data_IF_876832199506
#
_entry.id   IF_876832199506
#
_cell.length_a   1.000
_cell.length_b   1.000
_cell.length_c   1.000
_cell.angle_alpha   90.00
_cell.angle_beta   90.00
_cell.angle_gamma   90.00
#
_symmetry.space_group_name_H-M   'P 1'
#
loop_
_entity.id
_entity.type
_entity.pdbx_description
1 polymer ?
#
# COMPACT_ATOMS: atom_id res chain seq x y z
N UNK A 1 19.56 -53.65 -31.94
CA UNK A 1 19.22 -52.74 -31.77
C UNK A 1 18.37 -52.15 -31.04
N UNK A 2 18.61 -51.59 -29.86
CA UNK A 2 17.89 -50.87 -28.46
C UNK A 2 17.05 -49.69 -29.16
N UNK A 3 15.81 -50.25 -29.61
CA UNK A 3 14.17 -49.35 -29.68
C UNK A 3 13.56 -48.93 -27.98
N UNK A 4 13.98 -49.49 -27.24
CA UNK A 4 12.99 -49.01 -26.43
C UNK A 4 12.98 -47.82 -25.32
N UNK A 5 14.57 -47.01 -25.60
CA UNK A 5 14.96 -46.02 -24.34
C UNK A 5 14.08 -44.56 -24.79
N UNK A 6 13.98 -44.57 -26.11
CA UNK A 6 13.61 -43.04 -26.95
C UNK A 6 12.06 -43.04 -26.57
N UNK A 7 11.07 -43.45 -26.38
CA UNK A 7 10.04 -43.40 -25.95
C UNK A 7 9.71 -42.87 -24.22
N UNK A 8 10.53 -43.54 -23.96
CA UNK A 8 10.45 -43.28 -22.33
C UNK A 8 11.11 -41.98 -21.56
N UNK A 9 11.91 -41.52 -22.62
CA UNK A 9 12.69 -40.14 -22.36
C UNK A 9 12.00 -39.44 -22.97
N UNK A 10 11.04 -39.30 -23.54
CA UNK A 10 9.73 -38.35 -24.64
C UNK A 10 8.66 -38.22 -23.21
N UNK A 11 8.16 -39.39 -22.89
CA UNK A 11 7.38 -39.48 -21.67
C UNK A 11 7.50 -38.63 -20.36
N UNK A 12 8.62 -39.29 -19.91
CA UNK A 12 9.29 -38.17 -18.64
C UNK A 12 9.63 -36.53 -19.03
N UNK A 13 10.33 -36.43 -20.01
CA UNK A 13 10.23 -34.78 -20.67
C UNK A 13 8.65 -34.66 -20.85
N UNK A 14 7.67 -34.90 -21.14
CA UNK A 14 6.35 -34.67 -21.14
C UNK A 14 5.85 -34.79 -19.73
N UNK A 15 5.83 -35.59 -18.83
CA UNK A 15 5.79 -35.10 -17.52
C UNK A 15 5.96 -34.32 -16.98
N UNK A 16 7.42 -33.84 -17.24
CA UNK A 16 7.81 -32.66 -16.10
C UNK A 16 7.53 -31.14 -16.88
N UNK A 17 6.56 -31.44 -17.79
CA UNK A 17 5.97 -29.80 -18.28
C UNK A 17 4.68 -30.11 -17.49
N UNK A 18 4.68 -30.93 -16.57
CA UNK A 18 3.27 -30.83 -15.29
C UNK A 18 3.57 -30.89 -14.56
N UNK A 19 4.71 -30.97 -13.98
CA UNK A 19 5.47 -30.55 -12.89
C UNK A 19 6.44 -29.00 -12.13
N UNK A 20 6.06 -27.95 -13.01
CA UNK A 20 6.81 -26.92 -13.73
C UNK A 20 6.23 -25.73 -13.96
N UNK A 21 5.21 -25.74 -12.58
CA UNK A 21 4.83 -24.39 -11.89
C UNK A 21 4.82 -24.42 -10.32
N UNK A 22 6.23 -23.78 -9.65
CA UNK A 22 6.48 -23.49 -8.18
C UNK A 22 5.98 -23.83 -7.72
N UNK A 23 5.50 -23.60 -6.53
CA UNK A 23 4.92 -23.24 -5.60
C UNK A 23 4.87 -21.94 -5.92
N UNK A 24 3.16 -21.18 -6.02
CA UNK A 24 2.80 -19.75 -6.23
C UNK A 24 3.18 -19.66 -4.62
N UNK A 25 3.89 -19.20 -4.53
CA UNK A 25 4.54 -19.27 -2.15
C UNK A 25 3.37 -18.15 -1.83
N UNK A 26 2.12 -18.31 -1.14
CA UNK A 26 1.23 -17.54 -0.61
C UNK A 26 2.22 -16.48 0.00
N UNK A 27 2.20 -15.23 -0.61
CA UNK A 27 2.52 -14.31 0.30
C UNK A 27 1.73 -13.70 0.89
N UNK A 28 2.22 -13.61 2.23
CA UNK A 28 1.64 -13.04 3.54
C UNK A 28 1.89 -11.66 4.22
N UNK A 29 2.27 -11.27 2.68
CA UNK A 29 2.68 -9.92 2.38
C UNK A 29 1.08 -8.51 3.03
N UNK A 30 1.11 -7.96 3.34
CA UNK A 30 0.26 -6.61 3.78
C UNK A 30 0.48 -5.35 4.01
N UNK A 31 -0.33 -4.56 3.59
CA UNK A 31 -0.52 -3.61 3.62
C UNK A 31 -1.81 -3.02 4.22
N UNK A 32 -1.82 -1.93 5.16
CA UNK A 32 -2.78 -1.46 5.80
C UNK A 32 -2.38 0.02 6.22
N UNK A 33 -3.41 0.37 5.42
CA UNK A 33 -3.62 2.17 5.39
C UNK A 33 -5.20 2.49 6.75
N UNK A 34 -4.44 3.76 7.20
CA UNK A 34 -5.43 3.87 8.67
C UNK A 34 -5.08 5.33 8.57
N UNK A 35 -6.63 5.61 8.71
CA UNK A 35 -7.10 7.34 8.62
C UNK A 35 -7.07 7.54 10.34
N UNK A 36 -6.28 7.98 10.53
CA UNK A 36 -6.46 8.55 12.50
C UNK A 36 -6.80 10.01 12.63
N UNK A 37 -7.06 10.98 11.18
CA UNK A 37 -7.37 11.94 11.20
C UNK A 37 -8.46 12.41 11.53
N UNK A 38 -8.34 13.34 12.45
CA UNK A 38 -10.28 13.48 12.72
C UNK A 38 -11.41 14.24 11.32
N UNK A 39 -10.47 14.61 11.00
CA UNK A 39 -11.07 14.90 9.72
C UNK A 39 -9.88 15.20 8.15
N UNK A 40 -9.57 15.28 7.27
CA UNK A 40 -11.18 14.36 5.82
C UNK A 40 -11.20 13.70 6.09
N UNK A 41 -11.78 13.26 5.03
CA UNK A 41 -11.67 11.85 4.30
C UNK A 41 -10.36 11.81 3.76
N UNK A 42 -9.86 10.56 3.39
CA UNK A 42 -8.41 10.33 2.96
C UNK A 42 -8.90 9.23 1.60
N UNK A 43 -8.69 9.90 0.21
CA UNK A 43 -8.29 8.72 -1.11
C UNK A 43 -7.03 8.08 -0.85
N UNK A 44 -6.78 6.66 -1.05
CA UNK A 44 -5.82 6.17 -1.15
C UNK A 44 -6.21 5.21 -2.24
N UNK A 45 -4.29 5.77 -3.51
CA UNK A 45 -4.38 5.06 -4.70
C UNK A 45 -3.22 4.18 -4.57
N UNK A 46 -3.18 2.68 -4.60
CA UNK A 46 -2.36 1.57 -4.63
C UNK A 46 -2.44 0.71 -5.14
N UNK A 47 -1.45 -0.07 -6.18
CA UNK A 47 -1.46 -0.62 -7.12
C UNK A 47 -3.06 -0.81 -8.02
N UNK A 48 -3.64 0.77 -8.46
CA UNK A 48 -4.26 1.18 -9.45
C UNK A 48 -6.19 1.25 -8.88
N UNK A 49 -5.65 0.55 -7.72
CA UNK A 49 -7.03 0.54 -6.76
C UNK A 49 -7.24 1.58 -5.71
N UNK A 50 -8.57 2.37 -5.54
CA UNK A 50 -8.67 3.45 -4.82
C UNK A 50 -9.29 3.06 -3.51
N UNK A 51 -9.17 3.47 -2.39
CA UNK A 51 -9.69 3.22 -1.13
C UNK A 51 -10.02 4.75 -0.62
N UNK A 52 -11.24 4.51 -0.24
CA UNK A 52 -11.81 6.11 0.40
C UNK A 52 -11.88 5.54 1.92
N UNK A 53 -11.11 5.85 3.04
CA UNK A 53 -11.19 6.11 4.29
C UNK A 53 -11.54 7.19 5.32
N UNK A 54 -12.47 7.28 5.92
CA UNK A 54 -13.33 8.05 6.53
C UNK A 54 -12.48 7.86 8.18
N UNK A 55 -12.62 9.50 8.78
CA UNK A 55 -11.51 9.34 10.07
C UNK A 55 -12.27 8.13 10.89
N UNK A 56 -11.29 7.42 11.27
CA UNK A 56 -10.80 6.45 12.26
C UNK A 56 -10.80 5.19 11.47
N UNK A 57 -11.44 4.82 10.02
CA UNK A 57 -11.36 3.50 8.79
C UNK A 57 -9.93 3.49 8.88
N UNK A 58 -9.56 1.70 8.62
CA UNK A 58 -8.88 1.13 7.99
C UNK A 58 -8.53 0.58 6.82
N UNK A 59 -8.08 -0.29 5.75
CA UNK A 59 -8.10 -1.33 5.02
C UNK A 59 -6.79 -1.84 5.18
N UNK A 60 -6.60 -2.84 5.08
CA UNK A 60 -5.56 -3.78 5.13
C UNK A 60 -6.33 -4.92 3.44
N UNK A 61 -4.63 -4.89 2.45
CA UNK A 61 -4.75 -5.24 1.57
C UNK A 61 -3.96 -6.68 2.12
N UNK A 62 -4.27 -7.44 1.52
CA UNK A 62 -3.55 -8.74 1.74
C UNK A 62 -2.65 -9.67 0.01
N UNK A 63 -2.07 -10.42 0.90
CA UNK A 63 -1.54 -11.15 -0.71
C UNK A 63 -0.88 -10.38 -1.58
N UNK A 64 -0.05 -8.90 -1.30
CA UNK A 64 0.84 -8.26 -2.24
C UNK A 64 1.73 -9.19 -2.25
N UNK A 65 2.33 -8.93 -3.78
CA UNK A 65 3.90 -9.62 -4.38
C UNK A 65 4.93 -9.12 -3.50
N UNK A 66 6.54 -9.30 -4.05
CA UNK A 66 7.08 -8.97 -3.52
C UNK A 66 7.37 -7.77 -4.18
N UNK A 67 8.01 -6.55 -4.09
CA UNK A 67 8.41 -5.80 -4.88
C UNK A 67 8.32 -4.06 -4.16
N UNK A 68 8.49 -2.93 -4.92
CA UNK A 68 8.32 -1.57 -4.68
C UNK A 68 7.11 -1.24 -5.44
N UNK A 69 5.94 -0.55 -4.39
CA UNK A 69 4.58 -0.23 -4.95
C UNK A 69 4.80 1.36 -4.18
N UNK A 70 4.24 2.62 -5.33
CA UNK A 70 3.75 3.53 -4.82
C UNK A 70 2.53 3.34 -4.20
N UNK A 71 2.06 4.52 -3.19
CA UNK A 71 1.02 4.88 -3.34
C UNK A 71 0.89 6.67 -3.32
N UNK A 72 -0.41 7.10 -3.53
CA UNK A 72 -0.67 8.45 -3.57
C UNK A 72 -2.04 8.52 -2.49
N UNK A 73 -2.02 10.16 -2.30
CA UNK A 73 -2.58 10.19 -1.46
C UNK A 73 -3.58 11.16 -1.62
N UNK A 74 -5.34 11.20 -1.79
CA UNK A 74 -5.88 12.59 -1.85
C UNK A 74 -6.40 12.91 -0.58
N UNK A 75 -6.92 14.33 -0.44
CA UNK A 75 -8.08 14.66 0.47
C UNK A 75 -8.16 15.87 -0.13
N UNK A 76 -9.78 16.17 0.94
CA UNK A 76 -10.75 17.11 0.79
C UNK A 76 -10.48 18.29 2.12
N UNK A 77 -9.79 19.53 1.52
CA UNK A 77 -9.64 20.54 2.43
C UNK A 77 -10.59 20.92 3.18
N UNK A 78 -10.92 21.03 4.38
CA UNK A 78 -12.19 22.19 4.49
C UNK A 78 -12.06 23.40 4.14
N UNK A 79 -13.75 23.70 4.16
CA UNK A 79 -13.34 24.70 3.64
C UNK A 79 -13.16 26.21 4.77
N UNK A 80 -12.80 26.91 4.17
CA UNK A 80 -11.71 27.78 5.30
C UNK A 80 -10.28 27.53 5.80
N UNK A 81 -9.73 26.80 5.69
CA UNK A 81 -8.26 26.59 6.02
C UNK A 81 -7.25 26.55 4.73
N UNK A 82 -6.30 26.71 4.74
CA UNK A 82 -5.12 26.50 3.92
C UNK A 82 -4.45 25.19 4.34
N UNK A 83 -4.63 24.11 2.73
CA UNK A 83 -4.19 22.61 2.94
C UNK A 83 -3.08 22.63 2.31
N UNK A 84 -1.85 21.80 2.26
CA UNK A 84 -1.06 21.48 1.86
C UNK A 84 -0.55 19.95 1.86
N UNK A 85 -0.29 19.38 0.38
CA UNK A 85 0.49 18.30 -0.07
C UNK A 85 -0.13 17.44 0.01
N UNK A 86 -0.47 16.52 -1.35
CA UNK A 86 -0.89 15.10 -1.68
C UNK A 86 0.65 14.40 -0.99
N UNK A 87 0.22 13.15 -0.37
CA UNK A 87 1.45 12.55 0.06
C UNK A 87 1.30 11.51 -0.75
N UNK A 88 2.53 11.15 -1.36
CA UNK A 88 3.04 10.38 -2.20
C UNK A 88 4.04 9.18 -1.24
N UNK A 89 4.11 8.30 -1.15
CA UNK A 89 4.73 7.14 -0.98
C UNK A 89 5.32 6.19 -1.41
N UNK A 90 6.19 5.41 -0.85
CA UNK A 90 7.00 4.10 -1.39
C UNK A 90 6.69 2.59 -0.59
N UNK A 91 6.03 2.06 -1.14
CA UNK A 91 6.49 0.41 0.03
C UNK A 91 7.13 -0.59 -0.52
N UNK A 92 8.06 -1.03 0.33
CA UNK A 92 8.48 -2.09 -0.06
C UNK A 92 8.61 -3.65 0.50
N UNK A 93 8.47 -4.72 -0.29
CA UNK A 93 8.24 -6.01 0.23
C UNK A 93 9.05 -6.53 -0.12
N UNK A 94 10.11 -7.21 0.70
CA UNK A 94 11.04 -8.00 0.89
C UNK A 94 11.48 -9.10 0.76
N UNK A 95 10.29 -9.49 1.67
CA UNK A 95 10.09 -10.87 2.12
C UNK A 95 8.73 -11.50 1.49
N UNK A 96 8.33 -12.32 1.84
CA UNK A 96 7.05 -13.06 1.47
C UNK A 96 6.24 -13.19 3.12
N UNK A 97 6.62 -12.50 3.86
CA UNK A 97 5.60 -12.12 5.17
C UNK A 97 5.94 -10.92 5.88
N UNK A 98 6.48 -9.96 5.18
CA UNK A 98 6.36 -8.24 5.11
C UNK A 98 4.85 -7.58 5.53
N UNK A 99 4.59 -6.90 6.37
CA UNK A 99 3.62 -5.86 7.12
C UNK A 99 3.89 -4.66 7.08
N UNK A 100 3.36 -3.99 6.72
CA UNK A 100 3.23 -2.75 6.30
C UNK A 100 1.97 -1.65 6.66
N UNK A 101 2.58 -0.95 7.42
CA UNK A 101 1.46 0.24 7.99
C UNK A 101 1.59 1.98 7.56
N UNK A 102 1.00 1.93 6.95
CA UNK A 102 0.74 3.58 7.08
C UNK A 102 -0.31 4.08 7.50
N UNK A 103 0.24 4.75 8.55
CA UNK A 103 -0.77 5.93 9.44
C UNK A 103 -1.15 7.65 8.87
N UNK A 104 -2.19 7.67 8.65
CA UNK A 104 -2.62 9.24 8.52
C UNK A 104 -2.49 10.13 9.43
N UNK A 105 -2.28 11.21 10.29
CA UNK A 105 -2.97 12.07 10.93
C UNK A 105 -3.16 13.55 10.40
N UNK A 106 -3.80 14.01 10.77
CA UNK A 106 -3.57 15.75 10.93
C UNK A 106 -4.01 16.53 12.02
N UNK A 107 -3.23 18.11 11.44
CA UNK A 107 -3.48 18.56 12.58
C UNK A 107 -3.85 20.11 12.18
N UNK A 108 -4.59 20.87 13.06
CA UNK A 108 -5.00 22.19 12.10
C UNK A 108 -4.31 23.21 13.42
N UNK A 109 -3.25 24.32 12.38
CA UNK A 109 -2.52 25.62 13.20
C UNK A 109 -3.39 26.64 13.03
N UNK A 110 -3.71 27.62 14.27
CA UNK A 110 -4.25 28.63 13.70
C UNK A 110 -3.26 30.03 13.90
N UNK A 111 -3.08 31.13 13.07
CA UNK A 111 -2.25 32.10 12.94
C UNK A 111 -2.75 33.09 13.24
N UNK A 112 -2.55 34.29 13.88
CA UNK A 112 -3.49 36.11 13.80
C UNK A 112 -2.15 36.93 13.65
N UNK A 113 -2.38 37.84 12.45
CA UNK A 113 -1.26 38.40 12.32
C UNK A 113 -1.26 39.92 13.37
N UNK A 114 -0.92 40.71 12.60
CA UNK A 114 -0.75 42.35 13.36
C UNK A 114 -1.95 42.84 13.36
N UNK A 115 -2.98 42.71 12.45
CA UNK A 115 -3.88 43.32 11.96
C UNK A 115 -5.11 42.97 13.12
N UNK A 116 -4.77 41.55 13.38
CA UNK A 116 -6.57 40.76 14.03
C UNK A 116 -6.89 39.61 12.90
N UNK A 117 -6.09 39.29 11.76
CA UNK A 117 -6.97 38.72 11.26
C UNK A 117 -6.51 37.16 10.93
N UNK A 118 -7.40 36.47 10.84
CA UNK A 118 -6.63 34.97 11.60
C UNK A 118 -6.79 34.25 9.93
N UNK A 119 -5.51 32.76 10.03
CA UNK A 119 -5.78 32.31 9.11
C UNK A 119 -5.80 30.40 9.58
N UNK A 120 -6.54 29.36 8.84
CA UNK A 120 -6.17 28.37 9.56
C UNK A 120 -5.61 27.57 8.81
N UNK A 121 -4.26 26.54 8.72
CA UNK A 121 -3.57 26.01 7.78
C UNK A 121 -4.07 24.40 8.50
N UNK A 122 -4.39 23.87 7.19
CA UNK A 122 -4.52 21.79 7.55
C UNK A 122 -3.20 21.53 7.24
N UNK A 123 -2.79 20.65 8.55
CA UNK A 123 -1.77 19.75 7.85
C UNK A 123 -2.12 18.00 8.07
N UNK A 124 -1.55 17.60 6.86
CA UNK A 124 -1.75 16.44 6.96
C UNK A 124 -0.48 15.70 6.78
N UNK A 125 0.07 14.28 7.39
CA UNK A 125 1.09 13.36 7.12
C UNK A 125 1.19 11.91 7.52
N UNK A 126 1.99 11.46 6.77
CA UNK A 126 1.53 9.70 6.67
C UNK A 126 3.21 9.07 7.96
N UNK A 127 2.57 8.17 8.25
CA UNK A 127 3.71 6.99 9.20
C UNK A 127 3.91 6.06 8.45
N UNK A 128 5.07 5.50 7.72
CA UNK A 128 5.06 3.81 7.67
C UNK A 128 5.65 3.68 8.56
N UNK A 129 5.22 2.74 9.00
CA UNK A 129 6.30 1.43 10.15
C UNK A 129 5.97 -0.19 8.81
N UNK A 130 7.44 -0.95 9.41
CA UNK A 130 7.15 -2.34 8.04
C UNK A 130 7.77 -3.43 9.67
N UNK A 131 7.30 -4.33 9.15
CA UNK A 131 7.99 -5.67 10.27
C UNK A 131 8.03 -7.10 9.35
N UNK A 132 9.15 -7.52 9.07
CA UNK A 132 8.94 -9.00 8.63
C UNK A 132 8.81 -9.74 10.20
N UNK A 133 7.83 -10.98 9.10
CA UNK A 133 7.28 -11.68 9.88
C UNK A 133 8.31 -13.19 10.59
#
# INVERSE_FOLDING_TARGET
>A
MKSFSLKCVLLCSLLLLFFGCDEVGFTRNEVTFVNKSNSPNITVLFRAEEYSLSPGEEVTIEGVPRGSYSFSTEYVVPADEVGDADIDGTVSFETNTTKVRVTYNSNTEMETDDDGNTTSTFHIWALTSSTDG
#
